data_IF_061090378704
#
_entry.id   IF_061090378704
#
_cell.length_a   1.000
_cell.length_b   1.000
_cell.length_c   1.000
_cell.angle_alpha   90.00
_cell.angle_beta   90.00
_cell.angle_gamma   90.00
#
_symmetry.space_group_name_H-M   'P 1'
#
loop_
_entity.id
_entity.type
_entity.pdbx_description
1 polymer ?
#
# COMPACT_ATOMS: atom_id res chain seq x y z
N UNK A 1 -11.90 7.81 6.85
CA UNK A 1 -12.68 6.77 7.29
C UNK A 1 -11.88 5.79 8.75
N UNK A 2 -12.48 5.01 9.43
CA UNK A 2 -11.71 3.98 10.50
C UNK A 2 -11.69 3.20 9.96
N UNK A 3 -10.61 2.71 10.27
CA UNK A 3 -10.13 0.85 9.71
C UNK A 3 -10.59 -0.11 10.86
N UNK A 4 -11.98 -0.64 10.64
CA UNK A 4 -12.23 -1.85 11.18
C UNK A 4 -11.39 -2.86 11.75
N UNK A 5 -11.66 -3.48 12.75
CA UNK A 5 -10.69 -4.58 13.42
C UNK A 5 -10.73 -5.78 12.51
N UNK A 6 -11.91 -5.62 12.05
CA UNK A 6 -12.23 -7.31 10.68
C UNK A 6 -11.03 -6.79 9.88
N UNK A 7 -11.28 -5.67 9.60
CA UNK A 7 -10.57 -5.32 7.65
C UNK A 7 -8.84 -5.20 8.32
N UNK A 8 -8.55 -4.93 9.38
CA UNK A 8 -7.10 -5.25 9.98
C UNK A 8 -6.51 -6.36 9.94
N UNK A 9 -7.39 -7.17 10.64
CA UNK A 9 -7.30 -8.52 10.58
C UNK A 9 -7.22 -9.46 9.33
N UNK A 10 -7.95 -9.22 8.47
CA UNK A 10 -7.82 -10.17 7.03
C UNK A 10 -6.53 -9.29 6.09
N UNK A 11 -6.30 -8.06 6.27
CA UNK A 11 -5.40 -7.72 5.86
C UNK A 11 -3.40 -7.96 6.53
N UNK A 12 -3.78 -8.08 7.59
CA UNK A 12 -2.65 -8.78 8.44
C UNK A 12 -2.44 -10.10 8.17
N UNK A 13 -3.77 -11.50 8.21
CA UNK A 13 -3.56 -12.37 7.41
C UNK A 13 -3.30 -12.86 6.19
N UNK A 14 -3.29 -12.05 5.34
CA UNK A 14 -2.99 -11.73 3.57
C UNK A 14 -1.82 -11.70 3.67
N UNK A 15 -1.35 -10.57 4.55
CA UNK A 15 0.43 -10.15 4.49
C UNK A 15 0.69 -11.18 4.93
N UNK A 16 0.99 -12.11 6.10
CA UNK A 16 1.57 -13.02 6.72
C UNK A 16 1.05 -13.79 6.08
N UNK A 17 0.61 -14.48 4.94
CA UNK A 17 0.37 -15.06 3.84
C UNK A 17 1.13 -15.28 2.96
N UNK A 18 1.47 -13.85 2.40
CA UNK A 18 2.28 -13.52 1.12
C UNK A 18 3.67 -13.36 1.49
N UNK A 19 4.02 -12.85 3.02
CA UNK A 19 5.28 -13.55 3.44
C UNK A 19 5.97 -14.61 3.12
N UNK A 20 5.00 -15.79 3.44
CA UNK A 20 5.53 -17.13 3.26
C UNK A 20 6.26 -17.38 1.38
N UNK A 21 5.84 -16.81 0.54
CA UNK A 21 6.39 -16.84 -0.68
C UNK A 21 7.31 -15.65 -1.19
N UNK A 22 8.26 -15.28 -0.09
CA UNK A 22 9.20 -14.03 -0.42
C UNK A 22 10.31 -15.03 -0.75
N UNK A 23 10.82 -13.93 -1.71
CA UNK A 23 11.76 -15.13 -2.76
C UNK A 23 13.02 -13.81 -2.28
N UNK A 24 13.81 -14.11 -1.03
CA UNK A 24 14.95 -13.69 -0.33
C UNK A 24 16.19 -14.40 -0.07
N UNK A 25 17.16 -15.01 -1.24
CA UNK A 25 17.94 -15.55 -1.06
C UNK A 25 19.42 -15.07 -0.39
N UNK A 26 19.46 -13.53 -0.71
CA UNK A 26 20.82 -12.95 -0.29
C UNK A 26 20.39 -12.46 1.17
N UNK A 27 19.28 -11.84 1.39
CA UNK A 27 19.30 -11.20 2.77
C UNK A 27 18.20 -11.88 3.37
N UNK A 28 18.10 -12.86 3.27
CA UNK A 28 17.27 -14.33 4.33
C UNK A 28 16.61 -13.13 5.13
N UNK A 29 15.50 -12.15 4.63
CA UNK A 29 14.45 -11.35 5.30
C UNK A 29 13.49 -11.15 4.53
N UNK A 30 12.44 -12.89 4.96
CA UNK A 30 11.41 -12.44 4.23
C UNK A 30 10.37 -11.17 4.48
N UNK A 31 9.57 -10.36 3.94
CA UNK A 31 8.73 -9.49 3.69
C UNK A 31 7.59 -9.66 3.51
N UNK A 32 6.32 -9.50 3.70
CA UNK A 32 4.82 -9.76 3.49
C UNK A 32 4.37 -8.39 3.47
N UNK A 33 3.55 -8.06 2.60
CA UNK A 33 2.82 -7.08 2.42
C UNK A 33 1.08 -7.36 1.92
N UNK A 34 0.50 -6.13 2.39
CA UNK A 34 -1.04 -6.40 1.76
C UNK A 34 -1.07 -5.09 1.36
N UNK A 35 -2.36 -4.84 0.31
CA UNK A 35 -2.93 -3.32 0.65
C UNK A 35 -4.33 -3.50 0.17
N UNK A 36 -5.07 -2.77 1.28
CA UNK A 36 -6.60 -2.92 1.16
C UNK A 36 -7.21 -1.37 0.07
N UNK A 37 -7.64 -1.54 -0.51
CA UNK A 37 -8.51 -0.61 -1.74
C UNK A 37 -9.52 0.40 -1.65
N UNK A 38 -10.02 0.96 -1.74
CA UNK A 38 -11.00 1.79 -1.85
C UNK A 38 -12.58 0.93 -2.01
N UNK A 39 -11.58 0.39 -3.34
CA UNK A 39 -12.65 -0.91 -3.30
C UNK A 39 -13.27 -2.12 -2.34
N UNK A 40 -12.51 -2.22 -1.47
CA UNK A 40 -12.27 -2.92 -0.47
C UNK A 40 -11.71 -4.43 -0.97
N UNK A 41 -11.33 -4.42 -1.80
CA UNK A 41 -10.34 -5.44 -1.81
C UNK A 41 -8.94 -5.41 -1.70
N UNK A 42 -8.22 -6.44 -1.23
CA UNK A 42 -7.06 -6.67 -1.07
C UNK A 42 -6.63 -7.38 -1.90
N UNK A 43 -4.91 -7.36 -2.05
CA UNK A 43 -4.06 -7.51 -2.33
C UNK A 43 -2.41 -7.50 -2.00
N UNK A 44 -2.06 -8.43 -2.84
CA UNK A 44 -1.02 -8.93 -1.85
C UNK A 44 0.52 -8.82 -2.68
N UNK A 45 1.79 -8.97 -1.91
CA UNK A 45 2.66 -9.00 -2.52
C UNK A 45 4.07 -9.57 -1.11
N UNK A 46 5.46 -10.00 -1.74
CA UNK A 46 6.27 -10.14 -1.03
C UNK A 46 7.33 -9.91 -1.68
N UNK A 47 8.50 -9.54 -0.69
CA UNK A 47 9.69 -8.98 -1.10
C UNK A 47 10.36 -10.52 -2.37
N UNK A 48 10.96 -9.65 -3.45
CA UNK A 48 11.70 -10.75 -4.67
C UNK A 48 12.67 -10.16 -4.95
N UNK A 49 13.78 -10.62 -4.26
CA UNK A 49 15.41 -10.46 -4.83
C UNK A 49 16.10 -10.51 -6.11
N UNK A 50 16.77 -9.70 -6.18
CA UNK A 50 17.77 -9.56 -7.54
C UNK A 50 19.02 -9.91 -6.98
N UNK A 51 19.98 -10.73 -8.06
CA UNK A 51 21.19 -10.70 -7.86
C UNK A 51 21.86 -9.47 -8.28
N UNK A 52 20.94 -8.64 -9.01
CA UNK A 52 21.44 -6.83 -9.69
C UNK A 52 20.45 -6.53 -8.43
N UNK A 53 21.15 -5.81 -7.14
CA UNK A 53 20.22 -5.40 -6.07
C UNK A 53 19.61 -4.21 -6.01
N UNK A 54 19.73 -3.40 -6.79
CA UNK A 54 19.06 -2.30 -7.48
C UNK A 54 17.80 -2.62 -8.22
N UNK A 55 17.60 -3.86 -8.22
CA UNK A 55 16.67 -4.18 -9.54
C UNK A 55 15.60 -5.55 -7.92
N UNK A 56 16.00 -5.03 -7.20
CA UNK A 56 15.39 -6.33 -5.84
C UNK A 56 13.85 -5.16 -5.82
N UNK A 57 12.84 -6.10 -5.55
CA UNK A 57 11.46 -5.55 -4.82
C UNK A 57 10.99 -5.76 -3.70
N UNK A 58 10.71 -4.66 -3.46
CA UNK A 58 9.94 -4.74 -1.63
C UNK A 58 8.73 -4.83 -1.80
N UNK A 59 8.07 -5.90 -0.91
CA UNK A 59 6.59 -6.55 -0.63
C UNK A 59 5.91 -5.52 -0.88
N UNK A 60 6.13 -4.73 -0.57
CA UNK A 60 4.91 -3.19 -0.36
C UNK A 60 4.78 -3.01 -2.26
N UNK A 61 5.79 -2.57 -2.67
CA UNK A 61 5.57 -2.36 -3.93
C UNK A 61 5.07 -3.33 -5.04
N UNK A 62 5.33 -4.36 -4.56
CA UNK A 62 4.80 -5.59 -5.18
C UNK A 62 3.56 -5.60 -5.47
N UNK A 63 2.79 -5.95 -3.69
CA UNK A 63 1.21 -4.98 -3.69
C UNK A 63 0.69 -4.30 -4.34
N UNK A 64 1.39 -3.36 -4.04
CA UNK A 64 0.55 -1.92 -5.04
C UNK A 64 0.96 -2.23 -6.52
N UNK A 65 1.55 -2.45 -7.11
CA UNK A 65 1.97 -2.79 -8.24
C UNK A 65 1.04 -4.04 -8.68
N UNK A 66 0.70 -4.89 -7.62
CA UNK A 66 -0.51 -6.36 -7.94
C UNK A 66 -1.75 -5.84 -8.03
N UNK A 67 -2.22 -4.65 -6.89
CA UNK A 67 -3.38 -3.59 -7.54
C UNK A 67 -3.49 -2.60 -8.60
N UNK A 68 -2.57 -2.10 -8.78
CA UNK A 68 -2.88 -1.12 -10.11
C UNK A 68 -2.94 -1.50 -11.07
N UNK A 69 -2.39 -2.81 -11.34
CA UNK A 69 -2.62 -3.62 -12.51
C UNK A 69 -4.09 -4.36 -12.71
N UNK A 70 -4.60 -4.46 -11.76
CA UNK A 70 -6.13 -5.04 -11.43
C UNK A 70 -6.85 -4.15 -11.60
N UNK A 71 -6.68 -2.38 -11.94
CA UNK A 71 -7.44 -1.35 -12.43
C UNK A 71 -7.51 -0.60 -11.02
N UNK A 72 -7.01 -0.78 -9.86
CA UNK A 72 -6.81 -0.21 -8.62
C UNK A 72 -6.36 1.09 -8.67
N UNK A 73 -6.88 2.42 -7.86
CA UNK A 73 -6.74 3.75 -7.80
C UNK A 73 -5.99 4.25 -6.68
N UNK A 74 -6.42 3.57 -5.68
CA UNK A 74 -6.76 4.11 -4.10
C UNK A 74 -6.36 3.40 -3.19
N UNK A 75 -5.58 3.56 -2.19
CA UNK A 75 -5.46 2.82 -0.73
C UNK A 75 -6.21 2.94 0.18
N UNK A 76 -6.83 2.20 1.06
CA UNK A 76 -6.90 2.72 2.47
C UNK A 76 -6.48 2.09 3.49
N UNK A 77 -5.60 1.60 3.38
CA UNK A 77 -4.82 0.46 4.39
C UNK A 77 -3.50 -0.09 3.36
N UNK A 78 -2.15 -0.09 4.00
CA UNK A 78 -1.21 -1.15 3.67
C UNK A 78 -0.54 -1.73 5.10
N UNK A 79 -1.09 -3.11 4.99
CA UNK A 79 0.34 -3.54 5.57
C UNK A 79 1.65 -4.20 5.21
N UNK A 80 2.78 -3.87 6.14
CA UNK A 80 3.80 -4.80 6.38
C UNK A 80 3.90 -5.74 7.34
N UNK A 81 4.68 -7.61 7.06
CA UNK A 81 4.59 -7.69 8.25
C UNK A 81 6.07 -8.80 7.55
N UNK A 82 6.85 -8.74 9.10
CA UNK A 82 8.38 -9.18 9.36
C UNK A 82 8.92 -9.08 10.06
N UNK A 83 10.08 -9.08 10.53
CA UNK A 83 10.94 -9.21 11.57
C UNK A 83 11.40 -7.29 12.09
N UNK A 84 10.93 -6.80 12.56
CA UNK A 84 10.91 -5.28 12.65
C UNK A 84 11.05 -4.44 11.36
N UNK A 85 9.83 -4.71 10.55
CA UNK A 85 9.58 -4.58 9.48
C UNK A 85 9.35 -2.83 9.55
N UNK A 86 10.02 -2.22 8.34
CA UNK A 86 9.42 -0.61 8.47
C UNK A 86 9.35 -0.43 6.97
N UNK A 87 8.47 0.46 5.83
CA UNK A 87 8.63 0.48 4.58
C UNK A 87 9.75 1.52 4.38
N UNK A 88 10.60 0.81 3.31
CA UNK A 88 11.95 1.67 3.02
C UNK A 88 11.52 3.06 2.26
N UNK A 89 12.43 3.86 1.95
CA UNK A 89 11.97 5.35 1.52
C UNK A 89 11.40 5.30 0.22
N UNK A 90 12.02 4.53 -0.19
CA UNK A 90 11.05 4.14 -2.11
C UNK A 90 9.77 3.21 -1.78
N UNK A 91 9.54 2.52 -0.78
CA UNK A 91 8.17 1.74 -0.40
C UNK A 91 7.03 3.11 -0.19
N UNK A 92 7.69 3.86 0.86
CA UNK A 92 7.09 4.89 1.02
C UNK A 92 6.93 6.19 0.04
N UNK A 93 7.35 6.41 -0.71
CA UNK A 93 7.19 6.97 -2.16
C UNK A 93 5.98 6.30 -2.97
N UNK A 94 5.92 5.03 -3.17
CA UNK A 94 5.48 4.07 -4.08
C UNK A 94 3.79 4.25 -3.08
N UNK A 95 4.04 4.03 -2.46
CA UNK A 95 2.72 3.72 -1.28
C UNK A 95 2.00 5.42 -1.50
N UNK A 96 2.88 6.54 -1.33
CA UNK A 96 2.12 7.63 -0.98
C UNK A 96 1.20 8.06 -2.17
N UNK A 97 1.87 7.30 -3.84
CA UNK A 97 1.33 7.98 -5.17
C UNK A 97 -0.14 7.53 -4.92
N UNK A 98 -0.46 6.33 -4.30
CA UNK A 98 -1.77 6.19 -4.36
C UNK A 98 -2.62 6.04 -2.67
N UNK A 99 -2.15 6.78 -2.18
CA UNK A 99 -2.43 7.14 -1.06
C UNK A 99 -3.25 8.77 -0.53
N UNK A 100 -4.34 8.46 0.28
CA UNK A 100 -4.68 9.69 1.06
C UNK A 100 -4.25 9.73 2.18
N UNK A 101 -4.93 10.96 2.90
CA UNK A 101 -4.44 11.75 4.51
C UNK A 101 -5.06 10.51 5.63
N UNK A 102 -5.81 9.91 4.97
CA UNK A 102 -6.51 8.74 5.48
C UNK A 102 -5.89 7.51 5.67
N UNK A 103 -5.31 7.30 4.15
CA UNK A 103 -4.68 5.88 4.87
C UNK A 103 -3.85 5.63 5.79
N UNK A 104 -4.02 4.38 6.18
CA UNK A 104 -3.49 3.98 7.18
C UNK A 104 -2.18 2.98 6.70
N UNK A 105 -1.13 3.03 7.33
CA UNK A 105 0.02 1.62 7.55
C UNK A 105 -0.12 1.37 9.17
N UNK A 106 -0.44 -0.20 8.67
CA UNK A 106 -0.24 -1.35 9.59
C UNK A 106 1.08 -2.01 9.56
N UNK A 107 2.28 -2.08 10.37
CA UNK A 107 3.42 -2.83 11.13
C UNK A 107 2.94 -3.64 11.36
N UNK A 108 3.60 -4.91 11.22
CA UNK A 108 2.85 -6.10 11.91
C UNK A 108 4.71 -6.32 12.19
N UNK A 109 5.31 -6.19 13.63
CA UNK A 109 6.62 -6.88 13.73
C UNK A 109 6.13 -8.17 14.43
N UNK A 110 6.88 -9.26 13.66
CA UNK A 110 6.80 -10.66 14.43
C UNK A 110 7.61 -11.00 15.37
N UNK A 111 8.02 -10.30 15.91
CA UNK A 111 9.21 -10.03 17.02
C UNK A 111 10.75 -10.94 16.39
N UNK A 112 11.39 -11.70 17.63
CA UNK A 112 12.30 -12.61 17.41
C UNK A 112 12.31 -12.97 18.86
N UNK A 113 13.55 -13.92 19.16
CA UNK A 113 14.10 -14.43 20.44
C UNK A 113 12.93 -13.45 21.57
N UNK A 114 12.63 -14.42 22.26
CA UNK A 114 12.16 -13.75 23.36
C UNK A 114 10.51 -12.36 23.48
N UNK A 115 11.01 -11.68 22.29
CA UNK A 115 9.95 -10.68 21.84
C UNK A 115 8.64 -11.14 20.72
N UNK A 116 7.29 -10.80 21.66
CA UNK A 116 5.90 -11.03 21.37
C UNK A 116 5.69 -10.30 19.65
N UNK A 117 5.14 -10.90 19.33
CA UNK A 117 4.41 -10.25 18.17
C UNK A 117 3.70 -9.18 18.41
N UNK A 118 3.86 -7.73 17.69
CA UNK A 118 3.28 -6.57 17.90
C UNK A 118 2.52 -5.83 16.62
N UNK A 119 1.46 -5.07 16.94
CA UNK A 119 0.66 -4.55 15.71
C UNK A 119 0.85 -3.00 15.95
N UNK A 120 1.27 -2.15 15.25
CA UNK A 120 1.32 -0.51 15.10
C UNK A 120 0.88 -0.56 14.15
N UNK A 121 -0.07 0.98 14.28
CA UNK A 121 -0.93 1.72 12.83
C UNK A 121 -0.79 2.70 13.20
N UNK A 122 -0.32 3.56 11.86
CA UNK A 122 0.06 4.87 12.11
C UNK A 122 -0.32 5.22 10.73
N UNK A 123 -0.78 6.78 10.53
CA UNK A 123 -1.01 7.54 9.15
C UNK A 123 0.13 7.20 8.33
N UNK A 124 -0.11 6.84 7.25
CA UNK A 124 0.52 6.49 5.83
C UNK A 124 1.82 7.78 5.61
N UNK A 125 0.83 9.11 5.45
CA UNK A 125 1.51 10.52 5.46
C UNK A 125 2.49 10.56 6.39
N UNK A 126 2.44 10.23 7.28
CA UNK A 126 3.57 11.01 8.67
C UNK A 126 4.87 10.01 8.48
N UNK A 127 4.66 8.91 7.11
CA UNK A 127 5.91 8.04 7.33
C UNK A 127 6.90 8.87 6.42
N UNK A 128 6.52 9.46 5.47
CA UNK A 128 7.56 10.65 4.30
C UNK A 128 7.29 12.16 4.58
N UNK A 129 7.49 12.75 5.73
CA UNK A 129 7.56 14.31 5.52
C UNK A 129 8.37 14.68 4.29
N UNK A 130 7.08 15.98 3.89
CA UNK A 130 7.80 16.65 3.12
C UNK A 130 8.10 15.64 1.43
N UNK A 131 7.38 14.54 1.62
CA UNK A 131 6.71 13.69 0.11
C UNK A 131 6.98 14.40 -1.49
N UNK A 132 7.79 14.10 -1.81
CA UNK A 132 6.67 14.96 -3.27
C UNK A 132 5.95 14.49 -3.96
N UNK A 133 5.22 15.72 -4.11
CA UNK A 133 3.62 15.18 -4.59
C UNK A 133 3.72 15.72 -5.86
N UNK A 134 3.40 14.90 -7.01
CA UNK A 134 2.94 14.91 -8.49
C UNK A 134 2.08 16.03 -8.61
N UNK A 135 1.39 16.29 -7.64
CA UNK A 135 0.26 16.98 -8.16
C UNK A 135 0.57 18.42 -8.00
N UNK A 136 1.13 18.88 -6.67
CA UNK A 136 1.40 20.07 -6.47
C UNK A 136 2.72 20.68 -7.74
N UNK A 137 3.35 19.71 -8.19
CA UNK A 137 4.73 19.79 -9.23
C UNK A 137 4.09 19.47 -10.57
N UNK A 138 2.45 19.87 -10.67
CA UNK A 138 1.71 20.15 -11.78
C UNK A 138 2.14 19.05 -12.94
N UNK A 139 2.73 17.66 -12.70
CA UNK A 139 3.42 16.38 -13.67
C UNK A 139 1.97 15.75 -13.47
N UNK A 140 1.30 15.66 -13.04
CA UNK A 140 -0.26 14.75 -12.88
C UNK A 140 -1.59 15.79 -13.32
N UNK A 141 -2.04 15.56 -13.76
CA UNK A 141 -3.51 16.61 -14.53
C UNK A 141 -4.55 16.51 -12.77
N UNK A 142 -4.72 15.64 -12.22
CA UNK A 142 -5.11 15.04 -10.99
C UNK A 142 -4.36 13.79 -10.14
N UNK A 143 -5.09 14.28 -8.84
CA UNK A 143 -5.27 13.00 -8.00
C UNK A 143 -5.80 11.57 -8.34
N UNK A 144 -5.19 10.15 -8.42
CA UNK A 144 -6.01 9.35 -8.72
C UNK A 144 -7.64 9.37 -7.81
N UNK A 145 -7.82 10.02 -6.78
CA UNK A 145 -9.03 10.31 -6.40
C UNK A 145 -10.02 10.91 -6.74
N UNK A 146 -8.84 12.08 -7.63
CA UNK A 146 -10.05 12.62 -7.85
C UNK A 146 -10.30 12.44 -8.96
N UNK A 147 -10.02 11.48 -9.96
CA UNK A 147 -10.48 11.06 -11.23
C UNK A 147 -11.99 10.23 -11.26
N UNK A 148 -11.81 9.61 -9.99
CA UNK A 148 -13.19 9.17 -9.88
C UNK A 148 -14.50 10.48 -9.55
N UNK A 149 -14.10 10.97 -8.82
CA UNK A 149 -14.86 11.98 -8.40
C UNK A 149 -15.59 13.36 -9.76
N UNK A 150 -14.07 13.37 -10.61
CA UNK A 150 -14.95 13.54 -11.86
C UNK A 150 -15.41 12.96 -12.83
N UNK A 151 -15.42 11.75 -13.05
CA UNK A 151 -16.20 10.69 -13.82
C UNK A 151 -17.85 11.02 -13.30
N UNK A 152 -17.98 10.73 -11.95
CA UNK A 152 -19.20 10.92 -11.61
C UNK A 152 -20.08 12.37 -12.00
N UNK A 153 -19.29 13.33 -11.82
CA UNK A 153 -19.56 14.95 -12.22
C UNK A 153 -20.01 14.77 -13.76
N UNK A 154 -18.93 14.15 -14.75
CA UNK A 154 -19.15 14.12 -16.14
C UNK A 154 -20.66 13.23 -16.54
N UNK A 155 -20.83 12.29 -15.58
CA UNK A 155 -22.09 11.12 -15.55
C UNK A 155 -23.28 11.97 -15.74
N UNK A 156 -23.30 12.74 -13.97
CA UNK A 156 -24.70 13.67 -14.04
C UNK A 156 -24.63 14.64 -15.09
N UNK A 157 -23.79 15.77 -15.41
CA UNK A 157 -23.71 16.48 -15.78
C UNK A 157 -24.31 15.83 -17.50
N UNK A 158 -24.18 14.94 -18.01
CA UNK A 158 -24.89 14.73 -19.12
C UNK A 158 -25.91 14.03 -19.40
N UNK A 159 -26.73 13.35 -17.48
CA UNK A 159 -27.57 13.30 -17.52
C UNK A 159 -28.76 14.21 -17.46
N UNK A 160 -28.09 15.17 -17.34
CA UNK A 160 -28.65 16.60 -17.07
C UNK A 160 -29.16 17.74 -17.99
N UNK A 161 -28.62 17.05 -19.16
CA UNK A 161 -28.04 17.52 -20.54
C UNK A 161 -29.36 17.13 -21.44
N UNK A 162 -29.78 16.17 -21.12
CA UNK A 162 -30.53 14.89 -21.67
C UNK A 162 -32.15 14.72 -21.50
N UNK A 163 -32.23 15.29 -20.40
CA UNK A 163 -33.69 15.77 -19.94
C UNK A 163 -34.10 17.34 -20.07
#
# INVERSE_FOLDING_TARGET
MSLSSKAIRELVSAAKKARLKAYCPYSRYPIGAAVLTDSGRIHTGANVENASYGLTMCGERVAVANAVTRGEKSLSAVCVVGRSPKPCGACRQVVMEFSSKDTWLVIVDLGGEGRRETVTKVRMFSMLPGAFDPLEAGLLPMNPQNLLKRRTRKAKDRRRKRS
#
